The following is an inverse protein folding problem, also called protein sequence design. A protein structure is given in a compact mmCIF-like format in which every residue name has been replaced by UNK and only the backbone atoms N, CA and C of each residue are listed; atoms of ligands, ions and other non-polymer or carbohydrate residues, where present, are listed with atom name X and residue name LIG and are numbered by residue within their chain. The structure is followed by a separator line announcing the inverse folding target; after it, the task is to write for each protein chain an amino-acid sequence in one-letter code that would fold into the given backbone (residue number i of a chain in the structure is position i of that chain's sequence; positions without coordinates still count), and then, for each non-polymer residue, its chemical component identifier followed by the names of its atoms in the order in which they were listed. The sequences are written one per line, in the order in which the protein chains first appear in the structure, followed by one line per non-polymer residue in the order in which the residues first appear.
data_IF_316130113213
#
_entry.id   IF_316130113213
#
_cell.length_a   1.000
_cell.length_b   1.000
_cell.length_c   1.000
_cell.angle_alpha   90.00
_cell.angle_beta   90.00
_cell.angle_gamma   90.00
#
_symmetry.space_group_name_H-M   'P 1'
#
loop_
_entity.id
_entity.type
_entity.pdbx_description
1 polymer ?
#
# COMPACT_ATOMS: atom_id res chain seq x y z
N UNK A 1 -22.28 -36.99 -16.42
CA UNK A 1 -22.56 -36.21 -14.41
C UNK A 1 -21.30 -35.06 -14.72
N UNK A 2 -22.15 -33.96 -15.92
CA UNK A 2 -21.36 -33.28 -16.16
C UNK A 2 -21.49 -31.50 -14.81
N UNK A 3 -20.01 -31.20 -14.90
CA UNK A 3 -19.50 -30.10 -14.14
C UNK A 3 -20.61 -29.26 -14.40
N UNK A 4 -21.84 -28.73 -13.09
CA UNK A 4 -22.00 -27.54 -12.60
C UNK A 4 -21.61 -26.41 -11.24
N UNK A 5 -20.34 -26.20 -11.40
CA UNK A 5 -20.11 -24.89 -10.49
C UNK A 5 -19.86 -24.05 -11.09
N UNK A 6 -20.75 -23.19 -11.61
CA UNK A 6 -20.65 -22.00 -11.94
C UNK A 6 -21.60 -20.88 -11.81
N UNK A 7 -21.24 -20.48 -10.09
CA UNK A 7 -21.29 -19.17 -9.86
C UNK A 7 -21.17 -18.79 -8.51
N UNK A 8 -19.57 -18.97 -8.22
CA UNK A 8 -18.77 -18.24 -7.20
C UNK A 8 -18.83 -16.98 -7.73
N UNK A 9 -19.71 -15.96 -6.89
CA UNK A 9 -19.84 -14.14 -6.91
C UNK A 9 -18.30 -13.72 -7.06
N UNK A 10 -17.76 -13.26 -8.12
CA UNK A 10 -16.68 -12.25 -8.36
C UNK A 10 -17.13 -11.14 -7.24
N UNK A 11 -17.00 -11.54 -5.73
CA UNK A 11 -16.75 -10.22 -4.93
C UNK A 11 -15.55 -9.26 -5.09
N UNK A 12 -15.71 -8.31 -6.05
CA UNK A 12 -14.38 -7.99 -6.22
C UNK A 12 -14.28 -7.09 -5.52
N UNK A 13 -12.90 -6.82 -4.66
CA UNK A 13 -13.01 -6.19 -3.58
C UNK A 13 -13.41 -4.49 -3.90
N UNK A 14 -14.06 -3.82 -2.86
CA UNK A 14 -14.43 -2.78 -2.86
C UNK A 14 -13.20 -1.73 -3.46
N UNK A 15 -13.53 -1.03 -4.39
CA UNK A 15 -12.43 -0.16 -4.35
C UNK A 15 -13.15 0.87 -3.56
N UNK A 16 -13.37 1.13 -2.42
CA UNK A 16 -13.64 2.93 -1.97
C UNK A 16 -13.12 4.02 -2.57
N UNK A 17 -13.41 4.41 -3.76
CA UNK A 17 -13.12 5.56 -4.01
C UNK A 17 -13.85 6.48 -2.78
N UNK A 18 -12.35 7.35 -2.97
CA UNK A 18 -12.64 8.62 -2.19
C UNK A 18 -13.60 9.57 -3.35
N UNK A 19 -14.89 9.91 -2.66
CA UNK A 19 -15.59 10.85 -2.68
C UNK A 19 -15.01 12.50 -3.43
N UNK A 20 -14.70 12.13 -4.77
CA UNK A 20 -14.69 13.14 -5.05
C UNK A 20 -16.27 14.06 -5.53
N UNK A 21 -16.34 15.05 -4.24
CA UNK A 21 -17.23 16.36 -4.54
C UNK A 21 -16.92 16.44 -2.98
N UNK A 22 -15.75 17.37 -2.92
CA UNK A 22 -15.77 18.41 -1.44
C UNK A 22 -15.44 19.27 -2.83
N UNK A 23 -15.90 20.28 -3.22
CA UNK A 23 -16.24 21.36 -4.22
C UNK A 23 -16.06 22.09 -2.58
N UNK A 24 -14.49 22.47 -1.86
CA UNK A 24 -14.15 23.45 -1.13
C UNK A 24 -13.39 24.14 -2.27
N UNK A 25 -13.82 25.39 -2.76
CA UNK A 25 -13.38 26.52 -3.57
C UNK A 25 -11.95 26.95 -2.89
N UNK A 26 -10.88 25.82 -2.52
CA UNK A 26 -9.78 26.76 -2.46
C UNK A 26 -9.26 27.58 -3.58
N UNK A 27 -10.34 28.68 -3.84
CA UNK A 27 -9.67 29.89 -4.53
C UNK A 27 -8.63 30.43 -3.34
N UNK A 28 -7.16 30.21 -3.94
CA UNK A 28 -6.39 31.23 -3.75
C UNK A 28 -6.95 31.93 -4.28
N UNK A 29 -7.19 33.59 -3.31
CA UNK A 29 -6.75 34.72 -4.07
C UNK A 29 -5.48 34.97 -4.40
N UNK A 30 -5.03 34.39 -5.66
CA UNK A 30 -4.25 35.04 -6.98
C UNK A 30 -4.61 36.08 -5.90
N UNK A 31 -3.69 37.07 -5.47
CA UNK A 31 -3.25 38.32 -5.18
C UNK A 31 -3.76 39.55 -6.70
N UNK A 32 -5.09 39.48 -7.26
CA UNK A 32 -5.42 40.63 -8.00
C UNK A 32 -4.86 41.65 -7.20
N UNK A 33 -3.22 42.09 -7.76
CA UNK A 33 -2.53 42.94 -7.79
C UNK A 33 -3.43 44.41 -7.79
N UNK A 34 -4.87 43.98 -8.87
CA UNK A 34 -5.47 45.22 -9.10
C UNK A 34 -6.54 45.65 -8.07
N UNK A 35 -6.55 44.75 -7.04
CA UNK A 35 -7.08 45.40 -5.54
C UNK A 35 -5.95 46.07 -4.76
N UNK A 36 -5.30 46.29 -4.49
CA UNK A 36 -4.27 46.65 -3.84
C UNK A 36 -4.34 48.29 -4.14
N UNK A 37 -4.43 48.34 -5.80
CA UNK A 37 -4.73 49.52 -6.37
C UNK A 37 -5.74 50.79 -6.04
N UNK A 38 -6.80 50.23 -6.31
CA UNK A 38 -8.33 50.80 -5.83
C UNK A 38 -8.42 51.33 -4.38
N UNK A 39 -7.59 50.41 -3.60
CA UNK A 39 -7.53 50.84 -2.10
C UNK A 39 -6.73 51.88 -1.61
N UNK A 40 -5.47 51.76 -2.48
CA UNK A 40 -4.03 52.67 -2.46
C UNK A 40 -4.85 54.61 -2.99
N UNK A 41 -6.12 54.47 -4.38
CA UNK A 41 -6.78 55.30 -4.47
C UNK A 41 -7.62 56.05 -3.32
N UNK A 42 -8.18 55.42 -2.82
CA UNK A 42 -9.17 55.51 -1.86
C UNK A 42 -8.50 56.25 -0.64
N UNK A 43 -7.53 55.58 0.33
CA UNK A 43 -6.72 55.96 1.34
C UNK A 43 -6.34 57.54 0.75
N UNK A 44 -5.61 57.80 -0.55
CA UNK A 44 -4.74 58.89 -1.23
C UNK A 44 -5.88 60.24 -0.95
N UNK A 45 -7.84 59.85 -1.36
CA UNK A 45 -8.89 60.62 -1.25
C UNK A 45 -9.22 61.10 0.02
N UNK A 46 -8.90 60.52 0.87
CA UNK A 46 -9.06 61.04 2.45
C UNK A 46 -8.19 61.82 3.27
N UNK A 47 -7.16 62.18 2.44
CA UNK A 47 -6.11 63.27 2.94
C UNK A 47 -6.61 64.76 1.70
N UNK A 48 -7.69 65.01 2.32
CA UNK A 48 -7.69 66.11 1.77
C UNK A 48 -8.51 67.15 3.44
N UNK A 49 -7.51 67.98 3.67
CA UNK A 49 -7.87 68.89 5.27
C UNK A 49 -9.25 69.89 4.98
N UNK A 50 -10.46 68.88 5.30
CA UNK A 50 -11.48 69.89 5.36
C UNK A 50 -11.04 70.66 6.89
N UNK A 51 -10.89 71.91 6.18
CA UNK A 51 -10.48 73.45 7.22
C UNK A 51 -11.86 73.74 7.45
N UNK A 52 -12.18 72.91 8.29
CA UNK A 52 -13.29 72.77 9.77
C UNK A 52 -12.92 74.35 10.24
N UNK A 53 -13.53 75.44 10.20
CA UNK A 53 -12.70 76.82 10.54
C UNK A 53 -13.12 76.35 12.51
N UNK A 54 -12.28 76.14 13.23
CA UNK A 54 -12.17 76.54 14.73
C UNK A 54 -10.97 77.84 14.67
N UNK A 55 -12.06 78.74 15.88
CA UNK A 55 -11.45 79.99 15.78
C UNK A 55 -10.11 80.67 15.83
N UNK A 56 -9.55 81.65 15.03
CA UNK A 56 -8.36 82.57 14.82
C UNK A 56 -8.26 82.93 16.42
N UNK A 57 -6.98 82.08 17.07
CA UNK A 57 -6.08 83.03 17.48
C UNK A 57 -5.34 83.40 16.05
N UNK A 58 -4.59 84.45 16.66
CA UNK A 58 -3.52 84.99 15.66
C UNK A 58 -2.07 83.90 16.15
N UNK A 59 -2.00 82.81 15.80
CA UNK A 59 -0.68 82.30 15.57
C UNK A 59 0.13 82.63 14.64
N UNK A 60 1.54 82.83 15.45
CA UNK A 60 2.72 83.22 14.52
C UNK A 60 3.12 82.27 13.19
N UNK A 61 3.81 82.95 12.13
CA UNK A 61 3.77 81.78 11.30
C UNK A 61 4.88 80.61 11.58
N UNK A 62 5.88 81.01 12.11
CA UNK A 62 6.55 80.16 12.93
C UNK A 62 6.47 78.69 13.55
N UNK A 63 5.42 78.93 14.21
CA UNK A 63 4.36 78.07 15.11
C UNK A 63 3.49 77.12 14.46
N UNK A 64 2.81 77.16 13.27
CA UNK A 64 2.75 76.46 11.80
C UNK A 64 3.19 76.20 11.13
N UNK A 65 4.49 76.29 10.79
CA UNK A 65 5.69 75.53 10.35
C UNK A 65 6.13 74.64 11.13
N UNK A 66 6.34 74.92 12.26
CA UNK A 66 6.55 73.30 13.69
C UNK A 66 5.52 72.91 13.68
N UNK A 67 4.30 73.22 13.27
CA UNK A 67 3.09 71.99 13.63
C UNK A 67 3.42 71.06 12.38
N UNK A 68 3.75 71.62 11.72
CA UNK A 68 3.63 70.90 10.02
C UNK A 68 4.84 69.90 10.18
N UNK A 69 6.11 69.98 10.42
CA UNK A 69 7.50 69.58 10.54
C UNK A 69 7.06 68.39 11.28
N UNK A 70 6.21 68.38 12.95
CA UNK A 70 6.11 67.70 13.95
C UNK A 70 4.56 66.66 13.24
N UNK A 71 3.60 67.22 13.10
CA UNK A 71 2.92 66.13 12.19
C UNK A 71 3.50 65.43 10.76
N UNK A 72 4.43 66.02 9.95
CA UNK A 72 5.25 64.96 8.80
C UNK A 72 5.95 63.80 9.21
N UNK A 73 6.45 64.39 10.75
CA UNK A 73 7.24 63.46 11.29
C UNK A 73 6.67 62.56 11.99
N UNK A 74 5.41 62.83 12.67
CA UNK A 74 4.90 61.32 12.74
C UNK A 74 4.33 60.73 12.56
N UNK A 75 3.77 61.31 10.84
CA UNK A 75 3.42 60.48 9.72
C UNK A 75 3.95 59.45 9.52
N UNK A 76 5.93 60.17 9.10
CA UNK A 76 7.05 59.35 8.68
C UNK A 76 6.68 58.13 9.16
N UNK A 77 6.70 58.22 10.89
CA UNK A 77 7.54 57.31 11.61
C UNK A 77 6.85 56.21 11.98
N UNK A 78 4.88 56.59 11.96
CA UNK A 78 3.95 55.64 11.50
C UNK A 78 3.97 54.35 10.44
N UNK A 79 3.97 55.06 9.09
CA UNK A 79 4.33 54.58 7.95
C UNK A 79 5.60 53.48 8.11
N UNK A 80 6.80 54.14 8.90
CA UNK A 80 8.02 52.73 8.43
C UNK A 80 7.60 51.58 9.27
N UNK A 81 7.31 52.04 10.48
CA UNK A 81 6.53 50.97 11.94
C UNK A 81 5.57 50.13 10.96
N UNK A 82 4.97 50.04 10.15
CA UNK A 82 3.43 49.68 9.59
C UNK A 82 4.23 49.08 8.73
N UNK A 83 4.95 49.41 7.49
CA UNK A 83 5.52 48.52 6.71
C UNK A 83 6.61 47.53 7.20
N UNK A 84 7.28 47.54 8.44
CA UNK A 84 8.05 46.74 9.12
C UNK A 84 7.13 45.85 9.58
N UNK A 85 5.97 46.03 10.55
CA UNK A 85 4.56 44.93 11.16
C UNK A 85 4.36 44.28 9.50
N UNK A 86 3.84 45.12 9.08
CA UNK A 86 3.59 44.97 7.61
C UNK A 86 4.24 43.33 6.78
N UNK A 87 5.42 43.38 6.47
CA UNK A 87 6.57 42.65 5.88
C UNK A 87 7.12 41.63 6.83
N UNK A 88 7.14 41.77 8.47
CA UNK A 88 6.98 40.64 9.55
C UNK A 88 5.75 39.42 9.33
N UNK A 89 4.47 39.85 9.32
CA UNK A 89 3.41 39.78 9.01
C UNK A 89 3.34 38.54 7.67
N UNK A 90 3.61 39.41 6.22
CA UNK A 90 3.82 38.36 5.51
C UNK A 90 5.01 37.57 5.37
N UNK A 91 6.09 37.72 6.00
CA UNK A 91 7.27 36.23 6.40
C UNK A 91 6.22 35.20 7.00
N UNK A 92 5.89 35.35 7.99
CA UNK A 92 4.55 34.14 8.84
C UNK A 92 4.24 33.61 8.20
N UNK A 93 3.02 34.49 7.57
CA UNK A 93 1.88 33.95 6.93
C UNK A 93 2.74 32.83 5.33
N UNK A 94 3.82 33.40 4.83
CA UNK A 94 4.43 32.89 4.02
C UNK A 94 4.92 31.24 4.52
N UNK A 95 5.89 31.42 5.79
CA UNK A 95 6.55 30.12 6.27
C UNK A 95 5.13 29.29 6.87
N UNK A 96 4.12 29.71 7.15
CA UNK A 96 3.10 28.83 7.19
C UNK A 96 2.33 28.13 6.50
N UNK A 97 2.12 28.85 5.07
CA UNK A 97 1.81 28.16 3.90
C UNK A 97 2.72 27.33 3.65
N UNK A 98 3.89 27.45 3.59
CA UNK A 98 4.90 26.36 2.90
C UNK A 98 4.95 25.18 4.11
N UNK A 99 4.68 25.55 5.52
CA UNK A 99 5.24 24.47 6.12
C UNK A 99 3.48 23.31 6.40
N UNK A 100 2.06 24.21 5.71
CA UNK A 100 1.21 23.55 5.56
C UNK A 100 0.73 22.76 4.51
N UNK A 101 1.62 23.45 3.00
CA UNK A 101 2.28 22.51 1.77
C UNK A 101 2.73 21.43 1.80
N UNK A 102 4.00 21.49 3.20
CA UNK A 102 4.65 20.09 3.32
C UNK A 102 3.96 19.12 4.24
N UNK A 103 3.62 19.35 5.02
CA UNK A 103 2.36 18.74 5.70
C UNK A 103 1.16 17.96 5.03
N UNK A 104 0.82 18.17 4.12
CA UNK A 104 -0.28 17.80 2.86
C UNK A 104 -0.03 16.99 2.04
N UNK A 105 1.55 17.46 1.69
CA UNK A 105 2.54 16.42 0.73
C UNK A 105 3.02 15.00 1.80
N UNK A 106 3.22 15.18 3.28
CA UNK A 106 4.03 14.46 3.61
C UNK A 106 2.28 12.99 3.85
N UNK A 107 1.44 13.56 4.13
CA UNK A 107 -0.02 13.04 4.48
C UNK A 107 -0.03 12.17 2.87
N UNK A 108 -0.29 13.10 1.75
CA UNK A 108 -0.22 12.31 0.65
C UNK A 108 0.74 11.50 0.32
N UNK A 109 1.80 11.11 0.68
CA UNK A 109 3.55 10.14 0.74
C UNK A 109 2.30 9.31 1.53
N UNK A 110 2.56 9.23 2.47
CA UNK A 110 1.88 8.56 3.90
C UNK A 110 0.85 7.17 3.29
N UNK A 111 0.21 8.01 2.36
CA UNK A 111 -1.52 7.37 1.89
C UNK A 111 -1.00 6.28 0.56
N UNK A 112 0.35 7.06 -0.38
CA UNK A 112 0.40 6.68 -1.56
C UNK A 112 1.21 5.21 -1.14
N UNK A 113 1.86 5.41 0.12
CA UNK A 113 3.15 4.20 0.30
C UNK A 113 1.88 3.02 0.88
N UNK A 114 1.11 3.29 1.67
CA UNK A 114 0.09 2.57 2.41
C UNK A 114 -0.59 1.83 1.46
N UNK A 115 -0.60 2.24 0.14
CA UNK A 115 -1.95 1.81 -1.08
C UNK A 115 -0.36 0.59 -1.25
N UNK A 116 0.92 1.48 -1.81
CA UNK A 116 1.88 0.74 -2.63
C UNK A 116 2.11 -0.69 -1.98
N UNK A 117 1.89 -0.76 -0.12
CA UNK A 117 2.59 -2.00 0.54
C UNK A 117 1.14 -2.90 0.59
N UNK A 118 -0.04 -2.41 -0.02
CA UNK A 118 -1.06 -3.19 -0.09
C UNK A 118 -1.17 -3.94 -1.30
N UNK A 119 -0.83 -3.33 -2.35
CA UNK A 119 -0.82 -3.62 -3.72
C UNK A 119 0.76 -5.38 -3.78
N UNK A 120 1.69 -4.32 -2.91
CA UNK A 120 2.67 -5.20 -3.19
C UNK A 120 2.52 -6.80 -2.38
N UNK A 121 2.15 -6.80 -0.97
CA UNK A 121 1.43 -7.56 -0.59
C UNK A 121 0.51 -8.75 -1.19
N UNK A 122 -0.69 -7.96 -2.24
CA UNK A 122 -1.57 -8.63 -2.76
C UNK A 122 -0.67 -8.98 -4.03
N UNK A 123 0.06 -8.41 -4.43
CA UNK A 123 0.83 -9.66 -5.78
C UNK A 123 1.57 -10.41 -5.28
N UNK A 124 2.62 -10.44 -4.05
CA UNK A 124 2.90 -11.10 -3.38
C UNK A 124 2.07 -12.63 -3.13
N UNK A 125 1.29 -12.04 -2.35
CA UNK A 125 0.20 -13.48 -1.95
C UNK A 125 -0.65 -14.27 -3.41
N UNK A 126 -0.66 -13.77 -4.22
CA UNK A 126 -1.33 -13.83 -5.80
C UNK A 126 -0.58 -15.20 -5.88
N UNK A 127 0.60 -14.21 -6.56
CA UNK A 127 1.75 -15.51 -6.93
C UNK A 127 1.72 -16.84 -5.77
N UNK A 128 2.02 -16.78 -4.70
CA UNK A 128 2.09 -17.51 -3.78
C UNK A 128 0.75 -18.63 -3.86
N UNK A 129 -0.18 -18.06 -3.93
CA UNK A 129 -1.46 -18.54 -4.77
C UNK A 129 -1.42 -19.64 -5.40
N UNK A 130 -1.16 -18.72 -6.95
CA UNK A 130 -0.95 -19.69 -8.13
C UNK A 130 0.23 -20.45 -8.02
N UNK A 131 1.40 -20.51 -7.24
CA UNK A 131 2.16 -21.52 -7.28
C UNK A 131 2.25 -22.82 -6.39
N UNK A 132 1.04 -22.19 -5.39
CA UNK A 132 0.33 -23.54 -4.60
C UNK A 132 -0.25 -24.42 -5.10
N UNK A 133 -1.42 -23.72 -5.81
CA UNK A 133 -2.33 -24.62 -6.77
C UNK A 133 -1.81 -25.37 -8.01
N UNK A 134 -0.56 -24.84 -8.24
CA UNK A 134 0.61 -26.10 -9.49
C UNK A 134 0.90 -26.69 -8.62
N UNK A 135 1.26 -26.83 -7.36
CA UNK A 135 2.34 -27.88 -6.79
C UNK A 135 1.10 -28.58 -5.94
N UNK A 136 0.31 -27.84 -5.63
CA UNK A 136 -1.55 -29.11 -5.51
C UNK A 136 -1.67 -30.30 -6.52
N UNK A 137 -1.80 -29.61 -7.61
CA UNK A 137 -2.07 -29.93 -8.82
C UNK A 137 -1.10 -30.99 -8.89
N UNK A 138 0.30 -30.90 -9.05
CA UNK A 138 1.43 -32.11 -9.19
C UNK A 138 1.63 -32.99 -8.47
N UNK A 139 1.52 -32.67 -6.44
CA UNK A 139 1.27 -33.47 -6.11
C UNK A 139 0.19 -34.68 -6.33
N UNK A 140 -1.17 -34.16 -6.82
CA UNK A 140 -2.25 -35.39 -6.74
C UNK A 140 -1.67 -35.96 -8.04
N UNK A 141 -1.02 -35.53 -9.04
CA UNK A 141 -0.61 -36.04 -10.22
C UNK A 141 0.33 -37.14 -9.94
N UNK A 142 1.40 -36.93 -9.54
CA UNK A 142 2.32 -37.80 -8.66
C UNK A 142 2.12 -38.75 -7.93
N UNK A 143 0.78 -38.45 -6.91
CA UNK A 143 0.50 -39.55 -5.89
C UNK A 143 -0.27 -40.62 -7.36
N UNK A 144 -1.38 -40.53 -8.06
CA UNK A 144 -1.83 -40.95 -8.62
C UNK A 144 -0.43 -42.45 -9.87
N UNK A 145 0.46 -41.46 -10.19
CA UNK A 145 1.48 -41.98 -10.88
C UNK A 145 2.02 -43.01 -10.52
N UNK A 146 2.54 -42.77 -8.78
CA UNK A 146 2.74 -43.73 -7.87
C UNK A 146 2.17 -45.16 -7.84
N UNK A 147 0.80 -44.87 -7.23
CA UNK A 147 -0.11 -45.89 -7.27
C UNK A 147 -0.21 -46.96 -8.10
N UNK A 148 -0.10 -46.38 -9.32
CA UNK A 148 -0.23 -46.90 -10.68
C UNK A 148 1.16 -47.71 -11.07
N UNK A 149 2.18 -47.18 -10.89
CA UNK A 149 3.59 -48.25 -10.91
C UNK A 149 3.40 -48.86 -9.93
N UNK A 150 3.14 -48.89 -8.48
CA UNK A 150 3.37 -49.29 -7.51
C UNK A 150 2.01 -51.01 -7.42
N UNK A 151 1.30 -50.54 -8.51
CA UNK A 151 0.07 -51.49 -9.01
C UNK A 151 0.55 -52.10 -9.59
N UNK A 152 1.85 -51.45 -10.67
CA UNK A 152 2.48 -52.57 -12.20
C UNK A 152 3.05 -53.17 -11.42
N UNK A 153 4.01 -52.87 -10.21
CA UNK A 153 5.39 -53.68 -9.91
C UNK A 153 4.65 -54.63 -8.78
N UNK A 154 3.40 -54.35 -7.95
CA UNK A 154 2.74 -55.86 -7.55
C UNK A 154 2.37 -56.64 -8.46
N UNK A 155 1.88 -55.94 -9.65
CA UNK A 155 0.79 -56.79 -10.43
C UNK A 155 2.02 -57.78 -11.19
N UNK A 156 3.52 -57.38 -12.15
CA UNK A 156 4.28 -58.10 -12.64
C UNK A 156 5.13 -58.99 -11.92
N UNK A 157 5.22 -58.72 -10.05
CA UNK A 157 5.84 -59.48 -9.33
C UNK A 157 4.83 -61.03 -9.18
N UNK A 158 3.04 -60.58 -8.95
CA UNK A 158 2.33 -61.32 -8.66
C UNK A 158 1.90 -62.22 -10.19
N UNK A 159 2.37 -62.22 -11.37
CA UNK A 159 2.25 -62.78 -12.50
C UNK A 159 3.10 -63.20 -12.58
N UNK A 160 4.87 -63.41 -12.32
CA UNK A 160 6.04 -63.72 -12.06
C UNK A 160 6.39 -64.45 -11.71
N UNK A 161 5.56 -64.06 -9.96
CA UNK A 161 6.44 -64.77 -8.89
C UNK A 161 5.13 -66.18 -8.29
N UNK A 162 5.25 -67.17 -8.80
CA UNK A 162 4.81 -68.45 -8.18
C UNK A 162 5.33 -68.49 -7.24
N UNK A 163 5.35 -68.75 -5.69
CA UNK A 163 5.83 -69.29 -4.79
C UNK A 163 5.39 -70.93 -4.54
N UNK A 164 6.02 -71.89 -5.31
CA UNK A 164 5.37 -73.09 -4.38
C UNK A 164 5.54 -73.59 -2.98
N UNK A 165 5.37 -74.36 -2.00
CA UNK A 165 5.88 -74.71 -1.12
C UNK A 165 5.41 -76.09 -0.75
N UNK A 166 6.41 -76.93 -1.07
CA UNK A 166 5.97 -78.57 -0.41
C UNK A 166 6.41 -78.65 0.94
N UNK A 167 5.72 -79.32 1.91
CA UNK A 167 6.54 -79.63 3.44
C UNK A 167 6.02 -80.62 3.67
N UNK A 168 6.89 -81.59 4.42
CA UNK A 168 6.76 -83.27 4.59
C UNK A 168 7.45 -82.94 6.32
N UNK A 169 5.93 -83.33 7.12
CA UNK A 169 6.32 -83.43 8.28
C UNK A 169 7.11 -85.67 8.38
N UNK A 170 7.79 -85.27 8.92
CA UNK A 170 8.50 -86.84 9.33
C UNK A 170 8.49 -86.58 10.98
N UNK A 171 8.17 -87.71 11.90
CA UNK A 171 8.66 -87.87 13.01
C UNK A 171 9.79 -87.11 13.56
N UNK A 172 11.02 -86.59 12.81
CA UNK A 172 12.19 -86.92 13.79
C UNK A 172 12.91 -85.62 12.77
N UNK A 173 12.21 -85.10 11.65
CA UNK A 173 12.47 -83.89 10.43
C UNK A 173 11.54 -83.36 10.06
N UNK A 174 11.67 -82.00 9.87
CA UNK A 174 10.81 -81.39 8.56
C UNK A 174 11.70 -80.72 7.52
N UNK A 175 11.40 -81.12 6.27
CA UNK A 175 11.90 -81.07 5.06
C UNK A 175 10.87 -80.00 4.29
N UNK A 176 11.13 -78.72 4.21
CA UNK A 176 11.25 -77.63 3.37
C UNK A 176 11.57 -77.98 2.35
N UNK A 177 10.65 -78.03 1.27
CA UNK A 177 10.75 -77.63 -0.26
C UNK A 177 10.56 -75.74 -0.57
N UNK A 178 11.57 -74.75 -0.80
CA UNK A 178 10.39 -73.87 -1.54
C UNK A 178 10.89 -73.33 -2.98
N UNK A 179 10.13 -73.27 -4.11
CA UNK A 179 10.50 -73.52 -5.42
C UNK A 179 9.50 -71.63 -5.64
N UNK A 180 10.90 -70.99 -6.22
CA UNK A 180 10.74 -69.60 -6.49
C UNK A 180 10.48 -69.44 -7.77
N UNK A 181 9.30 -69.29 -8.57
CA UNK A 181 9.24 -68.87 -10.07
C UNK A 181 9.58 -67.42 -9.93
N UNK A 182 10.32 -67.13 -10.63
CA UNK A 182 10.32 -65.73 -11.65
C UNK A 182 10.70 -65.33 -12.34
N UNK A 183 9.56 -65.71 -13.59
CA UNK A 183 9.08 -65.76 -14.73
C UNK A 183 10.08 -66.71 -15.67
N UNK A 184 10.99 -66.82 -16.49
CA UNK A 184 11.63 -67.54 -16.92
C UNK A 184 12.91 -68.46 -16.38
N UNK A 185 13.21 -67.98 -14.87
CA UNK A 185 13.84 -68.26 -13.94
C UNK A 185 13.77 -69.13 -12.59
N UNK A 186 13.70 -70.61 -12.78
CA UNK A 186 13.67 -71.44 -11.51
C UNK A 186 14.56 -71.71 -10.61
N UNK A 187 14.14 -71.55 -9.39
CA UNK A 187 15.63 -71.57 -8.26
C UNK A 187 14.41 -72.32 -7.30
N UNK A 188 15.39 -73.59 -6.56
CA UNK A 188 14.78 -74.29 -5.48
C UNK A 188 15.57 -74.25 -4.49
N UNK A 189 14.98 -74.19 -3.18
CA UNK A 189 15.99 -74.29 -1.98
C UNK A 189 15.51 -75.07 -0.77
N UNK A 190 16.31 -76.14 -1.02
CA UNK A 190 15.89 -77.58 -0.09
C UNK A 190 16.71 -77.17 1.34
N UNK A 191 15.67 -77.25 2.39
CA UNK A 191 16.23 -77.42 3.55
C UNK A 191 15.80 -78.08 4.86
N UNK A 192 16.31 -79.04 5.36
CA UNK A 192 16.31 -80.08 5.92
C UNK A 192 16.59 -79.75 7.95
N UNK A 193 15.85 -79.31 8.23
CA UNK A 193 16.20 -79.67 10.29
C UNK A 193 15.69 -80.62 10.94
N UNK A 194 16.29 -81.00 11.91
CA UNK A 194 16.33 -81.89 12.46
C UNK A 194 15.47 -81.33 13.89
N UNK A 195 14.12 -81.94 14.03
CA UNK A 195 13.96 -81.66 15.54
C UNK A 195 14.97 -81.68 16.67
N UNK A 196 15.36 -81.13 17.29
CA UNK A 196 16.42 -81.19 18.57
C UNK A 196 15.55 -81.50 19.80
#
# INVERSE_FOLDING_TARGET
MLLTITQNTHQKPKTSQPSRTNDCPIQSPILSLAGFSSCLTSLRKAVEPNHAKLGVSKEKPTELAARKIQAWWRGTLVRRTLLHAALRACIIQFWWRKTLARLLEKKRRQMLESFVRQERAAVTLQSWIRMWFIRLQYCRLLNAVRIIQAFWRWHSCHARGALGGSYELTASQLKLQLDIFMGHRFVGLWTASPFQ
#
